data_IF_921920297024
#
_entry.id   IF_921920297024
#
_cell.length_a   1.000
_cell.length_b   1.000
_cell.length_c   1.000
_cell.angle_alpha   90.00
_cell.angle_beta   90.00
_cell.angle_gamma   90.00
#
_symmetry.space_group_name_H-M   'P 1'
#
loop_
_entity.id
_entity.type
_entity.pdbx_description
1 polymer ?
#
# COMPACT_ATOMS: atom_id res chain seq x y z
N UNK A 1 -0.70 8.33 -0.55
CA UNK A 1 -2.27 8.52 -2.00
C UNK A 1 -3.86 8.00 -0.88
N UNK A 2 -4.53 8.88 -1.71
CA UNK A 2 -6.01 8.56 -1.51
C UNK A 2 -7.14 8.76 -3.13
N UNK A 3 -8.16 7.68 -3.09
CA UNK A 3 -8.59 7.49 -3.59
C UNK A 3 -10.54 7.85 -3.67
N UNK A 4 -10.81 9.15 -3.89
CA UNK A 4 -12.05 9.49 -3.61
C UNK A 4 -13.48 8.88 -4.57
N UNK A 5 -14.32 8.12 -3.39
CA UNK A 5 -15.36 7.39 -3.75
C UNK A 5 -16.21 8.40 -4.36
N UNK A 6 -16.78 9.56 -3.63
CA UNK A 6 -17.76 10.33 -4.22
C UNK A 6 -17.31 10.19 -5.77
N UNK A 7 -16.39 10.50 -6.69
CA UNK A 7 -16.70 10.72 -7.71
C UNK A 7 -16.47 9.92 -8.70
N UNK A 8 -16.36 8.73 -8.13
CA UNK A 8 -16.73 7.15 -9.15
C UNK A 8 -17.53 6.45 -8.96
N UNK A 9 -17.76 6.62 -10.02
CA UNK A 9 -19.04 5.24 -10.61
C UNK A 9 -18.61 3.37 -9.79
N UNK A 10 -19.92 3.38 -9.44
CA UNK A 10 -19.55 1.60 -8.89
C UNK A 10 -18.51 0.83 -10.23
N UNK A 11 -17.90 0.28 -9.32
CA UNK A 11 -16.79 -0.71 -10.77
C UNK A 11 -15.63 -0.34 -11.13
N UNK A 12 -15.46 1.42 -11.14
CA UNK A 12 -14.82 2.16 -11.75
C UNK A 12 -13.60 1.69 -11.00
N UNK A 13 -12.34 1.48 -11.71
CA UNK A 13 -11.07 1.51 -10.95
C UNK A 13 -10.34 2.81 -11.31
N UNK A 14 -9.41 2.80 -10.83
CA UNK A 14 -8.39 3.76 -10.15
C UNK A 14 -6.90 3.02 -10.18
N UNK A 15 -6.02 3.03 -11.16
CA UNK A 15 -4.26 2.33 -10.91
C UNK A 15 -3.04 3.52 -10.36
N UNK A 16 -2.24 2.92 -9.81
CA UNK A 16 -1.22 3.65 -9.18
C UNK A 16 -0.09 2.43 -9.62
N UNK A 17 0.49 2.77 -10.81
CA UNK A 17 1.96 2.29 -11.28
C UNK A 17 2.93 3.23 -10.09
N UNK A 18 3.64 1.81 -9.86
CA UNK A 18 5.26 2.21 -9.28
C UNK A 18 6.32 2.79 -11.05
N UNK A 19 6.86 3.31 -10.52
CA UNK A 19 8.33 3.40 -11.52
C UNK A 19 8.75 1.77 -11.70
N UNK A 20 9.19 2.08 -13.12
CA UNK A 20 9.98 0.20 -13.53
C UNK A 20 11.02 0.52 -12.65
N UNK A 21 11.01 -0.62 -11.64
CA UNK A 21 11.74 -2.05 -10.92
C UNK A 21 12.36 -2.75 -11.84
N UNK A 22 13.98 -2.65 -11.24
CA UNK A 22 15.10 -3.53 -12.26
C UNK A 22 14.79 -5.07 -11.63
N UNK A 23 14.65 -5.51 -12.80
CA UNK A 23 14.91 -7.42 -12.42
C UNK A 23 16.15 -7.42 -11.40
N UNK A 24 15.61 -8.46 -10.39
CA UNK A 24 16.51 -9.46 -9.36
C UNK A 24 16.63 -10.39 -8.77
N UNK A 25 17.39 -11.11 -9.02
CA UNK A 25 16.98 -12.78 -8.52
C UNK A 25 16.63 -12.36 -6.81
N UNK A 26 15.95 -13.79 -6.85
CA UNK A 26 15.39 -13.68 -5.26
C UNK A 26 14.21 -13.27 -5.00
N UNK A 27 13.90 -13.24 -3.76
CA UNK A 27 12.79 -12.58 -3.05
C UNK A 27 12.83 -11.09 -2.77
N UNK A 28 11.71 -10.78 -2.69
CA UNK A 28 11.53 -9.16 -2.66
C UNK A 28 10.40 -9.02 -1.62
N UNK A 29 10.20 -7.83 -0.84
CA UNK A 29 9.23 -7.43 -0.03
C UNK A 29 8.62 -6.27 -0.28
N UNK A 30 7.19 -6.81 -0.74
CA UNK A 30 6.52 -5.12 -1.06
C UNK A 30 5.69 -4.54 0.36
N UNK A 31 6.00 -3.46 0.94
CA UNK A 31 5.27 -3.45 1.86
C UNK A 31 4.84 -1.46 1.84
N UNK A 32 3.39 -1.70 2.77
CA UNK A 32 2.46 -0.41 2.30
C UNK A 32 1.79 -0.75 3.48
N UNK A 33 1.65 0.56 3.65
CA UNK A 33 0.14 0.74 4.71
C UNK A 33 -1.02 0.97 3.69
N UNK A 34 -2.71 0.46 4.28
CA UNK A 34 -3.61 1.20 3.68
C UNK A 34 -4.70 1.00 4.54
N UNK A 35 -5.59 1.60 4.48
CA UNK A 35 -7.10 1.98 5.00
C UNK A 35 -8.30 2.11 3.96
N UNK A 36 -9.09 0.81 5.03
CA UNK A 36 -10.37 0.77 3.77
C UNK A 36 -11.25 0.86 5.20
N UNK A 37 -12.43 1.28 5.14
CA UNK A 37 -13.57 1.38 6.03
C UNK A 37 -14.27 2.24 5.73
N UNK A 38 -16.10 1.44 6.15
CA UNK A 38 -17.09 1.71 5.51
C UNK A 38 -17.98 0.69 5.02
N UNK A 39 -18.69 0.53 5.14
CA UNK A 39 -20.34 -0.22 4.31
C UNK A 39 -20.10 0.06 3.07
N UNK A 40 -19.35 -1.29 2.34
CA UNK A 40 -19.85 -1.43 0.74
C UNK A 40 -18.52 -0.35 0.57
N UNK A 41 -17.76 -0.41 1.10
CA UNK A 41 -15.94 -0.16 0.58
C UNK A 41 -15.40 -1.65 -0.61
N UNK A 42 -14.85 -0.91 -1.90
CA UNK A 42 -14.69 -1.82 -2.93
C UNK A 42 -13.61 -2.38 -2.55
N UNK A 43 -12.24 -2.87 -3.72
CA UNK A 43 -11.44 -3.98 -3.53
C UNK A 43 -10.08 -2.90 -3.46
N UNK A 44 -9.11 -3.52 -3.10
CA UNK A 44 -7.79 -3.01 -3.14
C UNK A 44 -7.03 -4.50 -3.95
N UNK A 45 -6.21 -4.37 -5.18
CA UNK A 45 -5.65 -5.03 -5.85
C UNK A 45 -4.62 -4.94 -5.73
N UNK A 46 -3.34 -5.57 -6.03
CA UNK A 46 -1.37 -5.56 -6.29
C UNK A 46 -1.42 -6.50 -7.14
N UNK A 47 -0.85 -6.00 -8.06
CA UNK A 47 -0.13 -6.94 -9.46
C UNK A 47 0.60 -6.73 -9.71
N UNK A 48 1.80 -7.63 -10.29
CA UNK A 48 3.10 -7.72 -11.40
C UNK A 48 2.59 -7.23 -12.39
N UNK A 49 3.24 -6.20 -12.92
CA UNK A 49 3.28 -6.52 -14.98
C UNK A 49 4.68 -6.18 -15.01
N UNK A 50 5.29 -7.93 -15.74
CA UNK A 50 6.47 -7.64 -16.28
C UNK A 50 6.08 -6.90 -17.69
N UNK A 51 7.87 -6.52 -18.11
CA UNK A 51 8.21 -5.56 -19.20
C UNK A 51 8.05 -6.31 -20.45
N UNK A 52 7.28 -6.43 -21.49
CA UNK A 52 6.88 -7.24 -22.69
C UNK A 52 5.57 -8.23 -22.18
N UNK A 53 5.24 -8.64 -21.35
CA UNK A 53 4.06 -9.44 -20.70
C UNK A 53 2.93 -8.62 -21.00
N UNK A 54 1.71 -9.28 -21.21
CA UNK A 54 0.24 -9.00 -21.61
C UNK A 54 -0.20 -9.31 -20.29
N UNK A 55 0.08 -10.61 -19.27
CA UNK A 55 -0.44 -10.94 -18.30
C UNK A 55 0.16 -10.36 -17.08
N UNK A 56 -1.10 -9.80 -16.02
CA UNK A 56 -0.79 -9.18 -14.73
C UNK A 56 -1.19 -9.96 -13.56
N UNK A 57 -0.36 -11.04 -12.81
CA UNK A 57 -0.67 -11.35 -11.83
C UNK A 57 -0.80 -10.92 -10.33
N UNK A 58 -2.00 -11.38 -9.99
CA UNK A 58 -2.69 -10.82 -8.97
C UNK A 58 -1.59 -11.46 -7.94
N UNK A 59 -1.12 -10.31 -6.79
CA UNK A 59 0.09 -10.55 -5.49
C UNK A 59 -0.98 -10.77 -4.51
N UNK A 60 -1.60 -9.98 -4.48
CA UNK A 60 -2.61 -9.31 -3.05
C UNK A 60 -3.90 -9.10 -3.26
N UNK A 61 -4.89 -9.26 -2.46
CA UNK A 61 -6.28 -8.83 -2.60
C UNK A 61 -6.64 -8.38 -1.18
N UNK A 62 -7.44 -7.19 -0.65
CA UNK A 62 -8.39 -6.93 0.27
C UNK A 62 -9.79 -6.56 -0.54
N UNK A 63 -11.11 -6.68 0.39
CA UNK A 63 -12.18 -6.82 -0.26
C UNK A 63 -13.60 -5.99 1.12
N UNK A 64 -14.02 -5.09 0.97
CA UNK A 64 -14.93 -4.55 1.83
C UNK A 64 -14.41 -3.86 2.79
N UNK A 65 -14.68 -3.63 3.66
CA UNK A 65 -14.52 -2.68 5.44
C UNK A 65 -13.21 -4.06 5.64
N UNK A 66 -12.26 -3.19 6.28
CA UNK A 66 -10.91 -3.64 6.84
C UNK A 66 -10.84 -3.34 8.53
N UNK A 67 -10.52 -2.23 8.49
CA UNK A 67 -10.70 -1.56 9.47
C UNK A 67 -10.28 0.04 9.46
N UNK A 68 -10.69 0.47 10.92
CA UNK A 68 -10.95 2.20 11.12
C UNK A 68 -9.77 2.44 10.97
N UNK A 69 -8.94 1.69 11.31
CA UNK A 69 -6.84 1.98 11.53
C UNK A 69 -6.45 1.74 10.21
N UNK A 70 -5.10 2.35 9.98
CA UNK A 70 -4.54 2.22 8.81
C UNK A 70 -3.67 0.30 9.12
N UNK A 71 -3.87 -0.46 8.45
CA UNK A 71 -3.15 -1.79 8.35
C UNK A 71 -2.04 -1.77 7.49
N UNK A 72 -0.95 -2.50 8.25
CA UNK A 72 -0.26 -2.79 7.29
C UNK A 72 0.42 -3.85 6.60
N UNK A 73 0.60 -4.29 5.32
CA UNK A 73 0.16 -4.95 3.99
C UNK A 73 2.04 -5.26 3.73
N UNK A 74 1.95 -6.70 3.68
CA UNK A 74 3.51 -7.37 3.39
C UNK A 74 3.04 -8.39 2.27
N UNK A 75 3.93 -8.31 0.75
CA UNK A 75 3.74 -8.99 -0.28
C UNK A 75 5.28 -8.97 -0.15
N UNK A 76 5.12 -10.67 -0.65
CA UNK A 76 6.49 -11.46 -0.95
C UNK A 76 6.24 -11.74 -2.20
N UNK A 77 7.48 -11.50 -3.25
CA UNK A 77 7.05 -11.56 -4.47
C UNK A 77 8.92 -11.87 -4.72
N UNK A 78 8.48 -12.35 -6.62
CA UNK A 78 10.05 -12.44 -7.41
C UNK A 78 9.48 -11.92 -8.34
N UNK A 79 10.87 -11.26 -9.13
CA UNK A 79 10.73 -11.13 -10.62
C UNK A 79 12.15 -10.94 -11.12
N UNK A 80 12.78 -11.70 -12.03
CA UNK A 80 14.12 -11.35 -12.24
C UNK A 80 14.21 -10.41 -13.88
N UNK A 81 13.10 -10.19 -14.26
CA UNK A 81 12.68 -9.12 -15.29
C UNK A 81 12.68 -8.03 -14.72
N UNK A 82 12.12 -6.97 -15.68
CA UNK A 82 12.21 -5.14 -15.40
C UNK A 82 10.92 -5.51 -15.25
N UNK A 83 9.87 -4.51 -14.61
CA UNK A 83 8.53 -5.33 -13.72
C UNK A 83 8.12 -3.76 -13.09
N UNK A 84 6.54 -3.49 -12.96
CA UNK A 84 5.80 -2.63 -12.16
C UNK A 84 5.30 -3.60 -11.57
N UNK A 85 4.95 -2.74 -9.96
CA UNK A 85 4.20 -3.24 -9.14
C UNK A 85 2.67 -2.01 -9.68
N UNK A 86 1.57 -2.54 -9.81
CA UNK A 86 0.10 -2.01 -9.87
C UNK A 86 -0.76 -1.94 -8.70
N UNK A 87 -1.20 -0.76 -8.31
CA UNK A 87 -2.20 -0.77 -7.33
C UNK A 87 -3.32 -0.45 -7.72
N UNK A 88 -4.34 -1.47 -7.27
CA UNK A 88 -5.51 -1.03 -8.39
C UNK A 88 -6.75 -1.05 -7.12
N UNK A 89 -7.19 0.30 -7.08
CA UNK A 89 -8.77 0.54 -6.57
C UNK A 89 -9.61 -0.02 -7.09
N UNK A 90 -10.89 -0.60 -6.84
CA UNK A 90 -12.18 -0.86 -7.37
C UNK A 90 -13.31 -0.07 -6.77
N UNK A 91 -14.18 0.68 -7.22
CA UNK A 91 -14.97 1.25 -6.05
C UNK A 91 -16.20 0.34 -5.94
N UNK A 92 -16.38 0.21 -4.71
CA UNK A 92 -17.51 -0.47 -4.12
C UNK A 92 -18.93 0.00 -4.46
N UNK A 93 -20.28 -0.12 -3.79
CA UNK A 93 -20.96 0.13 -3.89
C UNK A 93 -21.39 1.39 -2.82
N UNK A 94 -20.84 1.67 -1.93
CA UNK A 94 -21.04 3.04 -0.94
C UNK A 94 -20.33 4.34 -1.45
N UNK A 95 -20.78 5.45 -1.46
CA UNK A 95 -20.09 6.17 -1.53
C UNK A 95 -19.47 6.91 -0.78
N UNK A 96 -19.65 6.30 0.66
CA UNK A 96 -19.44 6.80 1.94
C UNK A 96 -18.49 5.91 2.58
N UNK A 97 -17.19 5.16 1.65
CA UNK A 97 -16.28 4.77 1.53
C UNK A 97 -15.04 4.95 1.13
N UNK A 98 -13.77 5.01 1.80
CA UNK A 98 -12.88 5.67 1.02
C UNK A 98 -11.47 4.65 0.75
N UNK A 99 -10.23 4.31 -0.43
CA UNK A 99 -9.64 3.40 -0.27
C UNK A 99 -7.97 4.42 -0.22
N UNK A 100 -7.32 4.25 1.00
CA UNK A 100 -6.55 5.21 0.64
C UNK A 100 -4.72 4.25 1.17
N UNK A 101 -3.63 4.56 0.58
CA UNK A 101 -2.19 3.58 0.75
C UNK A 101 -1.45 4.60 1.03
N UNK A 102 -0.68 4.06 1.76
CA UNK A 102 0.46 5.05 2.27
C UNK A 102 2.29 3.95 2.11
N UNK A 103 3.35 4.86 2.83
CA UNK A 103 4.44 4.53 3.09
C UNK A 103 4.85 3.28 2.48
N UNK A 104 4.46 3.24 0.69
CA UNK A 104 5.33 2.04 0.42
C UNK A 104 6.45 2.07 -0.49
N UNK A 105 7.28 0.81 0.63
CA UNK A 105 8.88 0.65 0.61
C UNK A 105 8.99 -1.13 -0.41
N UNK A 106 9.87 -1.33 -0.74
CA UNK A 106 10.03 -1.87 -1.42
C UNK A 106 11.61 -2.47 -1.30
N UNK A 107 12.01 -3.45 -0.50
CA UNK A 107 12.65 -4.04 0.24
C UNK A 107 13.26 -5.42 -0.51
N UNK A 108 14.75 -5.59 -0.93
CA UNK A 108 15.12 -7.11 -1.31
C UNK A 108 15.21 -8.22 0.04
N UNK A 109 14.69 -9.25 -0.30
CA UNK A 109 14.83 -10.68 0.94
C UNK A 109 13.52 -10.50 0.99
N UNK A 110 12.81 -11.80 1.77
CA UNK A 110 12.17 -12.54 2.04
C UNK A 110 11.55 -10.83 2.75
N UNK A 111 9.77 -10.70 3.17
CA UNK A 111 9.28 -10.10 4.25
C UNK A 111 9.74 -10.47 5.67
N UNK A 112 10.31 -9.67 6.21
CA UNK A 112 9.92 -10.11 7.86
C UNK A 112 9.26 -9.24 8.72
N UNK A 113 8.68 -9.66 9.64
CA UNK A 113 7.86 -8.79 10.19
C UNK A 113 8.54 -7.93 11.69
N UNK A 114 9.67 -8.15 11.27
CA UNK A 114 10.73 -8.31 12.46
C UNK A 114 11.15 -6.24 12.61
N UNK A 115 10.82 -5.75 11.52
CA UNK A 115 11.30 -4.00 11.76
C UNK A 115 10.41 -3.02 12.43
N UNK A 116 9.72 -3.08 13.36
CA UNK A 116 9.00 -2.20 14.46
C UNK A 116 9.21 -2.38 15.85
N UNK A 117 10.50 -2.14 16.27
CA UNK A 117 10.77 -2.52 17.63
C UNK A 117 12.12 -1.24 17.94
N UNK A 118 12.40 -0.33 17.01
CA UNK A 118 13.95 -0.21 17.18
C UNK A 118 13.52 1.96 16.55
N UNK A 119 12.14 2.25 16.41
CA UNK A 119 12.33 3.89 16.39
C UNK A 119 11.41 4.41 17.26
N UNK A 120 11.01 3.69 18.67
CA UNK A 120 10.32 4.49 19.86
C UNK A 120 11.33 5.01 21.06
N UNK A 121 12.65 4.68 20.89
CA UNK A 121 13.42 5.11 21.46
C UNK A 121 14.54 6.47 21.07
N UNK A 122 13.96 7.86 21.01
CA UNK A 122 15.10 8.51 21.06
C UNK A 122 14.20 9.75 21.28
N UNK A 123 14.25 10.66 22.61
CA UNK A 123 14.14 12.01 22.62
C UNK A 123 12.59 12.74 23.22
N UNK A 124 12.75 12.18 24.45
CA UNK A 124 12.15 12.87 25.12
C UNK A 124 12.48 14.50 25.52
N UNK A 125 12.81 15.64 25.31
CA UNK A 125 13.32 16.45 25.40
C UNK A 125 12.24 17.55 26.20
N UNK A 126 12.07 17.05 27.46
CA UNK A 126 11.36 18.06 28.00
C UNK A 126 12.32 19.05 28.77
N UNK A 127 12.26 20.25 28.29
CA UNK A 127 13.05 21.75 28.75
C UNK A 127 12.61 22.67 27.77
N UNK A 128 11.86 23.72 27.70
CA UNK A 128 12.06 24.94 27.32
C UNK A 128 10.87 25.83 27.79
N UNK A 129 10.17 25.77 28.93
CA UNK A 129 9.55 27.11 29.21
C UNK A 129 10.02 28.03 30.50
N UNK A 130 10.55 28.96 29.41
CA UNK A 130 11.03 30.24 30.00
C UNK A 130 10.62 30.84 29.15
N UNK A 131 9.80 32.16 29.64
CA UNK A 131 9.11 33.28 28.26
C UNK A 131 9.35 34.07 30.25
N UNK A 132 10.29 35.06 30.16
CA UNK A 132 10.17 36.00 31.33
C UNK A 132 9.82 36.99 30.21
N UNK A 133 8.71 37.99 30.73
CA UNK A 133 8.64 39.53 30.41
C UNK A 133 6.74 39.35 29.55
#
# INVERSE_FOLDING_TARGET
MYIEASHMVYGQKAQLLSRPLRGVAGRHCLTFFYHMYGAGTGLLNVYLKKEGDTEEPLLWRRRGEQSISWLKALIEYSCERQHQIIFEAIRGVSIRSDIAIDDIKFQAGPCSELEDITQQSSGYSEDLNEIEY
#
